data_IF_084409314692
#
_entry.id   IF_084409314692
#
_cell.length_a   1.000
_cell.length_b   1.000
_cell.length_c   1.000
_cell.angle_alpha   90.00
_cell.angle_beta   90.00
_cell.angle_gamma   90.00
#
_symmetry.space_group_name_H-M   'P 1'
#
loop_
_entity.id
_entity.type
_entity.pdbx_description
1 polymer ?
#
# COMPACT_ATOMS: atom_id res chain seq x y z
N UNK A 1 -13.22 -19.45 -16.84
CA UNK A 1 -13.29 -18.25 -16.50
C UNK A 1 -14.80 -17.88 -17.08
N UNK A 2 -15.91 -17.27 -16.43
CA UNK A 2 -17.29 -17.14 -16.70
C UNK A 2 -17.93 -15.49 -16.97
N UNK A 3 -17.27 -14.74 -18.23
CA UNK A 3 -17.71 -13.28 -17.99
C UNK A 3 -18.70 -13.16 -18.40
N UNK A 4 -19.83 -13.56 -18.69
CA UNK A 4 -21.23 -13.13 -18.97
C UNK A 4 -21.53 -13.18 -16.58
N UNK A 5 -21.11 -13.24 -15.98
CA UNK A 5 -21.67 -13.71 -14.45
C UNK A 5 -20.77 -12.49 -14.04
N UNK A 6 -19.59 -12.01 -14.23
CA UNK A 6 -19.29 -11.17 -14.01
C UNK A 6 -19.61 -9.74 -14.38
N UNK A 7 -20.25 -9.87 -15.35
CA UNK A 7 -20.47 -8.52 -15.84
C UNK A 7 -21.54 -8.02 -15.42
N UNK A 8 -22.75 -9.03 -15.41
CA UNK A 8 -23.79 -8.79 -14.15
C UNK A 8 -23.79 -8.86 -12.80
N UNK A 9 -22.62 -9.10 -12.25
CA UNK A 9 -22.18 -8.11 -10.71
C UNK A 9 -21.63 -6.64 -11.07
N UNK A 10 -20.84 -6.62 -12.01
CA UNK A 10 -20.37 -5.19 -11.84
C UNK A 10 -21.89 -4.00 -12.19
N UNK A 11 -23.04 -4.47 -12.82
CA UNK A 11 -24.55 -3.52 -13.18
C UNK A 11 -24.76 -3.64 -12.00
N UNK A 12 -24.88 -3.81 -10.39
CA UNK A 12 -25.33 -3.92 -9.42
C UNK A 12 -25.16 -2.64 -8.88
N UNK A 13 -23.63 -2.20 -8.51
CA UNK A 13 -23.18 -0.67 -8.25
C UNK A 13 -23.39 0.27 -8.68
N UNK A 14 -23.75 0.09 -10.32
CA UNK A 14 -24.49 1.01 -11.20
C UNK A 14 -25.59 1.16 -10.85
N UNK A 15 -26.37 0.52 -11.14
CA UNK A 15 -28.13 1.04 -10.58
C UNK A 15 -28.81 1.76 -9.98
N UNK A 16 -27.63 1.73 -8.65
CA UNK A 16 -28.75 2.67 -7.78
C UNK A 16 -27.14 3.91 -7.53
N UNK A 17 -27.61 4.81 -7.78
CA UNK A 17 -26.72 6.01 -7.78
C UNK A 17 -26.35 6.71 -6.43
N UNK A 18 -27.07 6.33 -5.34
CA UNK A 18 -26.72 6.65 -4.00
C UNK A 18 -25.27 5.51 -3.37
N UNK A 19 -25.39 4.59 -3.93
CA UNK A 19 -23.76 3.79 -3.39
C UNK A 19 -22.60 4.75 -4.39
N UNK A 20 -22.78 4.86 -5.04
CA UNK A 20 -21.85 5.96 -5.86
C UNK A 20 -21.25 7.10 -4.97
N UNK A 21 -22.26 7.78 -4.94
CA UNK A 21 -21.91 8.74 -3.78
C UNK A 21 -21.97 9.15 -2.50
N UNK A 22 -22.13 7.54 -1.87
CA UNK A 22 -21.37 6.91 -0.78
C UNK A 22 -19.95 6.69 -0.76
N UNK A 23 -19.69 5.62 -1.99
CA UNK A 23 -18.44 5.84 -2.33
C UNK A 23 -17.52 6.78 -2.75
N UNK A 24 -18.39 7.81 -2.84
CA UNK A 24 -17.28 9.35 -3.44
C UNK A 24 -17.09 9.97 -2.07
N UNK A 25 -18.24 9.73 -1.57
CA UNK A 25 -18.44 10.77 -0.39
C UNK A 25 -16.75 9.73 0.76
N UNK A 26 -17.20 8.98 0.78
CA UNK A 26 -15.71 8.47 1.19
C UNK A 26 -14.26 8.34 1.13
N UNK A 27 -14.46 8.24 -0.74
CA UNK A 27 -13.05 8.45 -0.95
C UNK A 27 -13.00 10.00 -0.89
N UNK A 28 -13.81 11.01 -0.75
CA UNK A 28 -13.31 12.09 -1.00
C UNK A 28 -13.14 12.57 0.41
N UNK A 29 -13.59 11.84 1.67
CA UNK A 29 -12.82 12.11 3.15
C UNK A 29 -11.71 11.52 3.15
N UNK A 30 -11.23 10.43 2.49
CA UNK A 30 -10.08 10.12 2.57
C UNK A 30 -8.67 11.16 1.75
N UNK A 31 -9.43 11.40 0.90
CA UNK A 31 -8.47 12.40 -0.28
C UNK A 31 -8.25 14.15 0.88
N UNK A 32 -9.67 14.59 1.32
CA UNK A 32 -9.58 15.22 2.05
C UNK A 32 -8.90 15.61 3.57
N UNK A 33 -8.32 14.39 4.39
CA UNK A 33 -7.98 13.87 5.26
C UNK A 33 -6.12 13.87 4.51
N UNK A 34 -5.82 12.95 3.61
CA UNK A 34 -4.72 13.36 3.04
C UNK A 34 -4.24 14.28 2.11
N UNK A 35 -5.20 15.02 2.08
CA UNK A 35 -4.56 16.71 1.34
C UNK A 35 -3.84 17.85 2.35
N UNK A 36 -4.27 17.26 3.54
CA UNK A 36 -4.04 18.13 5.19
C UNK A 36 -2.09 17.67 5.66
N UNK A 37 -2.33 16.05 5.35
CA UNK A 37 -0.84 15.44 5.33
C UNK A 37 -1.10 13.68 5.02
N UNK A 38 -0.03 13.99 4.17
CA UNK A 38 0.63 12.49 3.62
C UNK A 38 0.49 11.64 4.30
N UNK A 39 0.22 10.11 4.18
CA UNK A 39 0.45 9.05 5.06
C UNK A 39 2.02 8.70 5.01
N UNK A 40 2.94 9.38 4.88
CA UNK A 40 4.71 9.51 4.75
C UNK A 40 5.27 10.63 5.20
N UNK A 41 4.18 11.71 5.56
CA UNK A 41 4.64 12.52 6.06
C UNK A 41 4.77 12.82 7.90
N UNK A 42 5.65 12.20 8.27
CA UNK A 42 6.03 11.71 9.62
C UNK A 42 6.22 13.03 10.26
N UNK A 43 6.61 13.92 9.58
CA UNK A 43 7.23 15.30 10.59
C UNK A 43 6.05 16.13 10.66
N UNK A 44 4.57 16.00 9.80
CA UNK A 44 3.51 17.02 10.51
C UNK A 44 2.45 15.78 11.08
N UNK A 45 2.18 16.61 12.64
CA UNK A 45 1.48 15.82 13.56
C UNK A 45 -0.17 15.43 12.61
N UNK A 46 -0.59 16.07 11.96
CA UNK A 46 -1.49 15.81 11.56
C UNK A 46 -1.55 13.90 10.55
N UNK A 47 -0.34 13.63 10.51
CA UNK A 47 -0.24 12.50 9.61
C UNK A 47 -1.41 11.22 10.29
N UNK A 48 -1.24 11.05 11.77
CA UNK A 48 -1.76 10.31 12.62
C UNK A 48 -3.68 10.44 12.32
N UNK A 49 -4.17 11.62 12.12
CA UNK A 49 -4.93 11.76 11.39
C UNK A 49 -5.67 11.58 10.49
N UNK A 50 -4.71 11.18 8.96
CA UNK A 50 -5.30 10.33 7.93
C UNK A 50 -4.90 9.22 8.22
N UNK A 51 -3.67 8.69 8.82
CA UNK A 51 -3.71 7.31 9.12
C UNK A 51 -4.76 6.65 9.88
N UNK A 52 -5.12 7.39 10.67
CA UNK A 52 -6.47 6.91 11.65
C UNK A 52 -7.20 7.27 10.57
N UNK A 53 -7.60 8.03 10.15
CA UNK A 53 -8.74 8.17 9.31
C UNK A 53 -9.08 6.84 8.31
N UNK A 54 -7.53 6.69 7.38
CA UNK A 54 -7.34 5.37 6.77
C UNK A 54 -8.00 3.91 7.54
N UNK A 55 -7.35 3.43 8.28
CA UNK A 55 -7.35 2.83 9.17
C UNK A 55 -8.57 2.43 9.59
N UNK A 56 -9.35 3.66 10.15
CA UNK A 56 -11.07 3.64 11.00
C UNK A 56 -11.78 3.57 10.15
N UNK A 57 -11.90 4.70 9.43
CA UNK A 57 -13.04 4.63 8.18
C UNK A 57 -13.31 3.27 7.07
N UNK A 58 -12.42 2.70 7.04
CA UNK A 58 -12.39 1.50 6.54
C UNK A 58 -13.08 0.07 7.17
N UNK A 59 -13.36 0.28 8.32
CA UNK A 59 -13.85 -0.89 9.27
C UNK A 59 -15.36 -0.04 9.53
N UNK A 60 -15.13 1.32 9.62
CA UNK A 60 -16.69 2.06 9.86
C UNK A 60 -17.52 2.05 8.33
N UNK A 61 -17.04 1.98 7.12
CA UNK A 61 -17.57 1.70 5.94
C UNK A 61 -17.92 0.10 6.07
N UNK A 62 -17.17 -0.40 6.28
CA UNK A 62 -17.71 -2.02 6.16
C UNK A 62 -18.50 -2.36 7.06
N UNK A 63 -18.53 -1.63 8.03
CA UNK A 63 -19.71 -2.25 9.15
C UNK A 63 -21.09 -1.76 8.70
N UNK A 64 -21.22 -0.76 8.45
CA UNK A 64 -22.54 -0.38 7.40
C UNK A 64 -22.73 -0.80 6.33
N UNK A 65 -21.98 -1.51 5.46
CA UNK A 65 -22.16 -1.81 4.15
C UNK A 65 -22.67 -2.94 4.36
N UNK A 66 -21.77 -3.62 4.87
CA UNK A 66 -21.86 -5.48 4.96
C UNK A 66 -23.38 -6.10 5.01
N UNK A 67 -23.93 -5.16 6.63
CA UNK A 67 -25.12 -6.01 7.38
C UNK A 67 -26.21 -5.11 6.03
N UNK A 68 -26.09 -4.23 5.14
CA UNK A 68 -27.09 -4.07 4.48
C UNK A 68 -26.65 -4.24 3.12
N UNK A 69 -25.65 -4.84 3.03
CA UNK A 69 -25.75 -5.58 1.58
C UNK A 69 -26.12 -7.22 1.97
N UNK A 70 -26.11 -7.19 2.96
CA UNK A 70 -26.69 -8.78 3.33
C UNK A 70 -28.33 -8.58 3.33
N UNK A 71 -28.94 -7.64 3.95
CA UNK A 71 -30.28 -7.12 4.19
C UNK A 71 -31.08 -7.23 2.97
N UNK A 72 -29.61 -6.41 1.52
CA UNK A 72 -30.64 -6.37 0.28
C UNK A 72 -30.54 -7.40 -0.50
N UNK A 73 -29.01 -8.37 0.10
CA UNK A 73 -29.43 -9.47 -0.56
C UNK A 73 -30.72 -10.58 -0.64
N UNK A 74 -31.01 -10.63 0.93
CA UNK A 74 -31.80 -11.31 1.85
C UNK A 74 -33.36 -11.13 1.31
N UNK A 75 -33.67 -9.60 1.28
CA UNK A 75 -34.78 -8.77 0.48
C UNK A 75 -35.05 -9.23 -1.01
N UNK A 76 -33.88 -9.76 -2.20
CA UNK A 76 -34.33 -10.07 -3.46
C UNK A 76 -34.33 -11.58 -3.65
N UNK A 77 -34.12 -12.31 -1.99
CA UNK A 77 -33.66 -14.20 -2.73
C UNK A 77 -35.25 -14.52 -2.07
N UNK A 78 -35.93 -13.60 -1.31
CA UNK A 78 -37.18 -14.21 -0.20
C UNK A 78 -37.20 -14.33 0.81
N UNK A 79 -35.93 -14.77 1.32
CA UNK A 79 -35.71 -15.41 2.53
C UNK A 79 -36.67 -14.24 3.79
N UNK A 80 -37.33 -14.48 4.71
CA UNK A 80 -38.26 -14.12 5.49
C UNK A 80 -37.58 -13.19 6.95
N UNK A 81 -35.91 -13.78 6.94
CA UNK A 81 -35.07 -13.11 7.87
C UNK A 81 -33.69 -13.06 6.92
N UNK A 82 -33.42 -11.40 7.17
CA UNK A 82 -31.61 -11.35 6.81
C UNK A 82 -31.25 -11.76 8.44
N UNK A 83 -30.09 -12.71 7.87
CA UNK A 83 -28.99 -12.34 9.19
C UNK A 83 -28.83 -11.03 9.72
N UNK A 84 -29.14 -11.24 11.25
CA UNK A 84 -29.19 -10.07 12.12
C UNK A 84 -27.21 -10.28 12.41
N UNK A 85 -26.82 -9.09 11.25
CA UNK A 85 -25.38 -8.69 12.38
C UNK A 85 -25.28 -7.99 13.23
N UNK A 86 -24.58 -8.47 14.30
CA UNK A 86 -24.40 -8.08 15.67
C UNK A 86 -22.83 -6.87 15.41
N UNK A 87 -23.46 -5.70 14.93
CA UNK A 87 -22.21 -4.37 14.90
C UNK A 87 -20.89 -4.51 16.01
N UNK A 88 -21.60 -4.66 17.19
CA UNK A 88 -20.65 -4.28 18.49
C UNK A 88 -19.83 -5.25 19.03
N UNK A 89 -20.47 -6.43 18.04
CA UNK A 89 -19.62 -7.74 18.64
C UNK A 89 -18.16 -7.70 17.26
N UNK A 90 -18.83 -7.53 16.18
CA UNK A 90 -18.20 -7.79 14.89
C UNK A 90 -17.01 -6.28 14.29
N UNK A 91 -17.27 -5.28 15.17
CA UNK A 91 -16.42 -4.23 14.71
C UNK A 91 -14.83 -4.38 15.12
N UNK A 92 -15.12 -5.00 16.65
CA UNK A 92 -13.54 -5.03 16.99
C UNK A 92 -12.99 -5.86 16.12
N UNK A 93 -13.55 -6.91 15.72
CA UNK A 93 -12.83 -8.29 14.91
C UNK A 93 -12.41 -7.77 13.44
N UNK A 94 -13.52 -6.89 13.00
CA UNK A 94 -12.96 -6.06 11.53
C UNK A 94 -11.99 -5.09 11.68
N UNK A 95 -11.59 -4.62 13.38
CA UNK A 95 -10.42 -3.33 13.37
C UNK A 95 -9.46 -4.97 13.05
N UNK A 96 -9.44 -5.81 14.05
CA UNK A 96 -8.01 -6.60 14.31
C UNK A 96 -7.94 -7.49 12.73
N UNK A 97 -8.97 -7.68 11.64
CA UNK A 97 -8.65 -8.28 10.76
C UNK A 97 -8.17 -6.93 10.14
N UNK A 98 -8.42 -6.28 9.52
CA UNK A 98 -7.41 -4.75 8.82
C UNK A 98 -6.48 -4.71 9.37
N UNK A 99 -6.12 -4.63 10.34
CA UNK A 99 -4.76 -4.63 11.06
C UNK A 99 -3.89 -5.58 10.84
N UNK A 100 -4.31 -6.70 10.49
CA UNK A 100 -3.42 -8.44 10.42
C UNK A 100 -3.00 -8.40 8.71
N UNK A 101 -4.03 -7.48 7.94
CA UNK A 101 -4.60 -7.59 6.67
C UNK A 101 -3.13 -6.66 6.67
N UNK A 102 -3.16 -5.35 6.64
CA UNK A 102 -2.16 -4.66 6.32
C UNK A 102 -0.36 -4.92 7.41
N UNK A 103 -0.75 -5.30 8.21
CA UNK A 103 0.62 -6.22 8.84
C UNK A 103 1.21 -6.89 7.54
N UNK A 104 0.24 -7.78 7.49
CA UNK A 104 0.77 -8.82 6.08
C UNK A 104 1.26 -8.30 4.70
N UNK A 105 0.66 -6.73 4.39
CA UNK A 105 1.12 -6.16 3.34
C UNK A 105 2.10 -5.55 3.72
N UNK A 106 2.34 -5.31 5.09
CA UNK A 106 3.85 -4.42 5.35
C UNK A 106 4.59 -5.83 4.84
N UNK A 107 4.50 -6.34 5.74
CA UNK A 107 5.44 -7.49 5.71
C UNK A 107 5.74 -8.36 4.47
N UNK A 108 5.02 -8.89 3.53
CA UNK A 108 5.33 -9.00 2.21
C UNK A 108 6.25 -8.05 1.29
N UNK A 109 5.73 -6.54 1.17
CA UNK A 109 6.40 -5.64 0.76
C UNK A 109 8.01 -5.64 1.54
N UNK A 110 8.06 -5.68 2.58
CA UNK A 110 9.45 -5.66 3.34
C UNK A 110 10.28 -7.16 3.22
N UNK A 111 9.60 -8.17 2.50
CA UNK A 111 10.31 -9.47 2.16
C UNK A 111 10.50 -9.06 0.60
N UNK A 112 9.91 -8.08 -0.66
CA UNK A 112 10.57 -7.94 -1.40
C UNK A 112 11.52 -7.04 -1.20
N UNK A 113 11.39 -6.08 -0.75
CA UNK A 113 12.15 -4.52 -0.82
C UNK A 113 13.62 -5.32 0.08
N UNK A 114 13.51 -5.62 0.74
CA UNK A 114 14.97 -5.57 1.55
C UNK A 114 15.76 -6.69 0.51
N UNK A 115 15.66 -7.67 -0.08
CA UNK A 115 16.66 -8.64 -0.77
C UNK A 115 17.00 -7.39 -2.21
N UNK A 116 15.94 -6.64 -3.07
CA UNK A 116 16.51 -5.76 -3.75
C UNK A 116 17.79 -4.85 -3.04
N UNK A 117 17.21 -3.97 -2.43
CA UNK A 117 18.06 -3.11 -1.64
C UNK A 117 19.46 -3.98 -1.72
N UNK A 118 19.63 -5.30 -0.68
CA UNK A 118 20.68 -5.79 -0.67
C UNK A 118 21.21 -6.13 -1.74
N UNK A 119 20.88 -6.36 -2.64
CA UNK A 119 21.32 -7.08 -4.51
C UNK A 119 22.11 -5.50 -4.83
N UNK A 120 21.17 -4.34 -4.72
CA UNK A 120 21.51 -3.08 -5.01
C UNK A 120 22.89 -2.49 -4.29
N UNK A 121 23.22 -2.67 -3.25
CA UNK A 121 24.42 -2.71 -2.94
C UNK A 121 25.26 -3.07 -2.67
N UNK A 122 25.68 -4.64 -2.66
CA UNK A 122 26.07 -5.23 -3.23
C UNK A 122 26.83 -5.20 -4.49
N UNK A 123 25.92 -4.86 -5.46
CA UNK A 123 26.74 -4.32 -6.82
C UNK A 123 26.82 -3.12 -7.04
N UNK A 124 27.06 -2.88 -6.26
CA UNK A 124 27.06 -0.74 -6.57
C UNK A 124 28.29 -0.81 -7.36
N UNK A 125 29.39 -1.60 -7.24
CA UNK A 125 30.83 -1.68 -8.13
C UNK A 125 30.85 -2.11 -8.84
N UNK A 126 30.04 -3.16 -9.29
CA UNK A 126 29.84 -3.80 -10.80
C UNK A 126 30.47 -2.95 -11.66
N UNK A 127 30.32 -1.98 -12.26
CA UNK A 127 30.47 -0.60 -13.12
C UNK A 127 31.98 -0.38 -13.37
N UNK A 128 31.86 -0.02 -12.11
CA UNK A 128 33.80 0.87 -11.62
C UNK A 128 34.94 -0.88 -12.16
N UNK A 129 34.28 -1.99 -11.48
CA UNK A 129 35.38 -3.17 -11.92
C UNK A 129 35.10 -3.73 -13.47
N UNK A 130 34.03 -3.54 -14.31
CA UNK A 130 34.12 -3.54 -15.62
C UNK A 130 34.92 -2.31 -16.39
N UNK A 131 34.42 -0.83 -15.95
CA UNK A 131 35.26 -0.01 -16.48
C UNK A 131 36.78 0.76 -15.90
N UNK A 132 37.37 0.34 -14.85
CA UNK A 132 38.39 0.35 -14.45
C UNK A 132 38.99 -0.62 -14.14
N UNK A 133 38.65 -1.73 -13.71
CA UNK A 133 39.76 -3.06 -14.05
C UNK A 133 39.49 -4.03 -15.19
N UNK A 134 38.68 -3.57 -16.14
CA UNK A 134 38.65 -4.61 -17.38
C UNK A 134 38.33 -5.84 -17.01
N UNK A 135 37.44 -6.03 -16.10
CA UNK A 135 36.90 -7.09 -16.11
C UNK A 135 35.40 -7.64 -16.69
N UNK A 136 35.04 -8.90 -16.77
CA UNK A 136 34.04 -9.24 -17.88
C UNK A 136 33.17 -9.56 -16.93
N UNK A 137 31.65 -9.07 -17.36
CA UNK A 137 30.62 -8.77 -16.59
C UNK A 137 30.34 -9.66 -15.01
N UNK A 138 30.42 -10.74 -15.39
CA UNK A 138 29.96 -12.05 -14.43
C UNK A 138 31.60 -12.12 -13.46
N UNK A 139 32.33 -11.68 -13.48
CA UNK A 139 34.00 -11.65 -12.66
C UNK A 139 33.89 -9.78 -12.04
N UNK A 140 32.72 -8.95 -12.82
CA UNK A 140 32.61 -7.59 -11.74
C UNK A 140 31.41 -7.88 -11.06
N UNK A 141 30.84 -8.78 -11.34
CA UNK A 141 29.76 -9.01 -10.49
C UNK A 141 30.07 -9.51 -8.66
N UNK A 142 30.98 -10.89 -9.47
CA UNK A 142 31.59 -11.48 -7.83
C UNK A 142 32.37 -10.49 -7.41
N UNK A 143 33.03 -10.00 -8.06
CA UNK A 143 34.18 -8.56 -7.37
C UNK A 143 33.72 -7.65 -6.59
N UNK A 144 32.46 -6.68 -7.37
CA UNK A 144 31.56 -6.51 -6.30
C UNK A 144 30.92 -7.22 -5.23
N UNK A 145 30.34 -8.29 -4.96
CA UNK A 145 30.29 -8.84 -3.74
C UNK A 145 31.22 -8.66 -2.90
N UNK A 146 32.81 -9.12 -3.34
CA UNK A 146 33.99 -8.85 -2.26
C UNK A 146 34.30 -7.80 -1.48
N UNK A 147 33.72 -6.74 -2.75
CA UNK A 147 34.29 -5.33 -2.10
C UNK A 147 33.63 -5.06 -1.18
N UNK A 148 31.88 -5.04 -1.12
CA UNK A 148 31.00 -5.15 -0.24
C UNK A 148 30.50 -5.86 0.93
N UNK A 149 31.73 -7.08 0.83
CA UNK A 149 31.40 -8.18 2.14
C UNK A 149 31.70 -7.14 3.53
N UNK A 150 32.57 -6.27 3.29
CA UNK A 150 32.57 -5.49 4.69
C UNK A 150 31.00 -4.36 5.18
N UNK A 151 30.30 -4.99 6.42
CA UNK A 151 29.18 -4.57 6.48
C UNK A 151 29.24 -2.73 6.79
N UNK A 152 30.31 -2.62 7.29
CA UNK A 152 30.54 -0.76 7.46
C UNK A 152 30.57 -0.06 6.16
N UNK A 153 31.27 -0.56 5.32
CA UNK A 153 30.99 -0.16 3.93
C UNK A 153 29.86 -0.15 3.21
N UNK A 154 29.21 -1.22 3.48
CA UNK A 154 27.76 -1.51 3.09
C UNK A 154 26.29 -0.84 3.58
N UNK A 155 26.91 -0.21 4.50
CA UNK A 155 25.72 0.55 5.32
C UNK A 155 25.96 1.68 5.03
N UNK A 156 27.22 2.64 4.69
CA UNK A 156 27.31 3.94 3.81
C UNK A 156 27.23 3.91 2.99
N UNK A 157 27.39 2.72 2.13
CA UNK A 157 26.66 2.99 0.82
C UNK A 157 24.90 3.11 0.77
N UNK A 158 24.16 2.30 1.70
CA UNK A 158 23.16 2.09 1.65
C UNK A 158 22.75 3.54 1.79
N UNK A 159 23.42 4.31 3.29
CA UNK A 159 23.14 5.44 3.46
C UNK A 159 23.04 6.69 2.11
N UNK A 160 24.30 6.41 1.49
CA UNK A 160 24.45 7.62 0.49
C UNK A 160 23.98 7.08 -0.69
N UNK A 161 23.09 5.85 -1.18
CA UNK A 161 21.78 5.72 -1.95
C UNK A 161 20.73 6.11 -1.28
N UNK A 162 20.36 6.18 0.11
CA UNK A 162 18.84 6.77 0.35
C UNK A 162 19.05 7.68 0.63
N UNK A 163 19.97 8.68 1.05
CA UNK A 163 20.18 10.63 0.45
C UNK A 163 19.86 10.76 -0.99
N UNK A 164 20.33 9.88 -2.21
CA UNK A 164 20.36 10.33 -3.21
C UNK A 164 18.88 9.74 -4.46
N UNK A 165 18.56 8.51 -3.62
CA UNK A 165 17.39 8.23 -4.05
C UNK A 165 16.04 9.47 -3.65
N UNK A 166 16.17 9.60 -2.15
CA UNK A 166 15.44 10.16 -1.16
C UNK A 166 15.40 11.65 -1.97
N UNK A 167 16.74 12.30 -2.63
CA UNK A 167 16.01 13.20 -2.80
C UNK A 167 15.68 13.46 -4.66
N UNK A 168 16.27 12.29 -5.44
CA UNK A 168 15.37 11.85 -6.56
C UNK A 168 13.83 11.80 -6.74
N UNK A 169 13.50 11.47 -5.49
CA UNK A 169 11.77 10.90 -5.19
C UNK A 169 11.69 12.25 -4.63
N UNK A 170 12.15 13.38 -3.83
CA UNK A 170 11.62 14.28 -3.29
C UNK A 170 11.33 15.25 -4.91
N UNK A 171 12.27 15.52 -5.79
CA UNK A 171 12.36 16.38 -6.76
C UNK A 171 10.93 15.61 -7.80
N UNK A 172 11.13 14.62 -7.44
CA UNK A 172 9.73 14.04 -8.80
C UNK A 172 8.81 14.37 -7.90
N UNK A 173 8.54 14.37 -6.74
CA UNK A 173 7.28 14.59 -5.59
C UNK A 173 6.89 16.36 -5.97
N UNK A 174 7.79 17.11 -5.93
CA UNK A 174 8.52 18.36 -6.40
C UNK A 174 7.80 19.01 -7.68
N UNK A 175 8.02 18.41 -9.06
CA UNK A 175 7.43 18.42 -10.25
C UNK A 175 6.18 17.84 -10.56
N UNK A 176 5.49 17.02 -9.71
CA UNK A 176 4.39 16.91 -9.80
C UNK A 176 3.40 17.57 -9.06
N UNK A 177 3.79 18.58 -7.92
CA UNK A 177 2.89 19.64 -7.34
C UNK A 177 3.03 20.81 -8.33
N UNK A 178 3.89 21.08 -8.96
CA UNK A 178 4.20 22.40 -9.80
C UNK A 178 3.57 22.24 -10.93
N UNK A 179 3.52 20.99 -11.53
CA UNK A 179 3.11 20.98 -12.96
C UNK A 179 1.10 20.60 -12.59
#
# INVERSE_FOLDING_TARGET
MNWPKILSELRFPLRRPRWLLLSLAYTGLLYAASSRAGLVDIGNPFWILTAGSAVLLSPIYHAVLIPWMVAARSAQAGDGEAPRVDVEKTFPRLIIGELMVNALVIAGAFVFLLPGVYLGVRLAFYKQAILIDDKPPMAAMRESFRRTANWRLAFVLFGALAVFYGVATGVNLLLLVVA
#
